data_IF_281628942782
#
_entry.id   IF_281628942782
#
_cell.length_a   1.000
_cell.length_b   1.000
_cell.length_c   1.000
_cell.angle_alpha   90.00
_cell.angle_beta   90.00
_cell.angle_gamma   90.00
#
_symmetry.space_group_name_H-M   'P 1'
#
loop_
_entity.id
_entity.type
_entity.pdbx_description
1 polymer ?
#
# COMPACT_ATOMS: atom_id res chain seq x y z
N UNK A 1 -36.26 -31.98 7.76
CA UNK A 1 -36.20 -30.83 6.61
C UNK A 1 -35.67 -29.77 7.69
N UNK A 2 -34.28 -29.16 6.85
CA UNK A 2 -34.20 -28.19 8.08
C UNK A 2 -33.79 -26.52 6.84
N UNK A 3 -34.49 -25.59 7.92
CA UNK A 3 -34.63 -24.43 6.92
C UNK A 3 -33.62 -23.95 6.16
N UNK A 4 -33.15 -23.67 5.20
CA UNK A 4 -32.31 -23.01 4.90
C UNK A 4 -32.05 -21.37 4.82
N UNK A 5 -31.29 -20.62 6.06
CA UNK A 5 -31.72 -19.31 6.28
C UNK A 5 -30.79 -18.72 5.42
N UNK A 6 -30.83 -18.34 4.13
CA UNK A 6 -30.29 -17.27 3.45
C UNK A 6 -30.09 -15.85 4.14
N UNK A 7 -28.87 -15.62 4.72
CA UNK A 7 -28.48 -14.80 5.52
C UNK A 7 -27.89 -13.43 4.03
N UNK A 8 -29.08 -12.34 3.86
CA UNK A 8 -28.78 -11.11 2.73
C UNK A 8 -28.21 -10.40 3.66
N UNK A 9 -26.80 -10.51 3.35
CA UNK A 9 -25.83 -9.46 3.76
C UNK A 9 -25.96 -8.12 3.35
N UNK A 10 -27.01 -6.94 3.93
CA UNK A 10 -27.00 -5.58 3.10
C UNK A 10 -25.91 -5.06 3.38
N UNK A 11 -25.76 -4.60 2.34
CA UNK A 11 -24.22 -3.56 2.14
C UNK A 11 -23.77 -2.29 2.72
N UNK A 12 -24.90 -2.31 3.52
CA UNK A 12 -24.63 -0.85 4.59
C UNK A 12 -23.70 -0.78 5.78
N UNK A 13 -23.30 -2.22 6.12
CA UNK A 13 -22.81 -2.18 7.36
C UNK A 13 -21.42 -2.60 7.08
N UNK A 14 -20.96 -2.85 5.85
CA UNK A 14 -19.21 -3.07 5.43
C UNK A 14 -18.15 -1.70 5.71
N UNK A 15 -19.41 -0.56 5.64
CA UNK A 15 -18.57 1.06 5.83
C UNK A 15 -17.41 1.20 7.04
N UNK A 16 -18.47 0.65 8.06
CA UNK A 16 -18.21 0.81 9.22
C UNK A 16 -17.04 -0.38 9.95
N UNK A 17 -16.85 -1.03 9.20
CA UNK A 17 -15.40 -2.17 9.58
C UNK A 17 -13.92 -1.44 8.81
N UNK A 18 -14.24 -1.22 7.68
CA UNK A 18 -13.58 -0.47 6.51
C UNK A 18 -12.21 0.09 7.54
N UNK A 19 -12.43 0.80 8.34
CA UNK A 19 -11.41 1.63 8.72
C UNK A 19 -10.43 0.58 9.80
N UNK A 20 -10.89 -0.47 10.30
CA UNK A 20 -10.27 -1.22 11.46
C UNK A 20 -9.77 -2.53 10.59
N UNK A 21 -10.22 -3.03 9.79
CA UNK A 21 -9.61 -3.80 9.12
C UNK A 21 -8.84 -3.30 7.87
N UNK A 22 -8.51 -2.01 7.62
CA UNK A 22 -8.00 -1.75 6.53
C UNK A 22 -6.48 -1.49 7.00
N UNK A 23 -5.82 -1.42 8.11
CA UNK A 23 -4.18 -1.91 8.72
C UNK A 23 -4.09 -3.20 8.63
N UNK A 24 -4.40 -4.30 8.33
CA UNK A 24 -4.52 -5.68 8.46
C UNK A 24 -4.59 -6.08 7.64
N UNK A 25 -5.07 -5.90 6.30
CA UNK A 25 -5.39 -6.13 5.07
C UNK A 25 -3.31 -5.35 4.53
N UNK A 26 -3.09 -6.36 3.49
CA UNK A 26 -1.57 -5.97 2.91
C UNK A 26 -2.45 -5.12 1.68
N UNK A 27 -1.72 -4.09 1.47
CA UNK A 27 -2.41 -3.28 0.54
C UNK A 27 -0.99 -2.77 -0.41
N UNK A 28 -1.44 -3.28 -1.48
CA UNK A 28 -0.44 -2.31 -2.61
C UNK A 28 -0.84 -1.43 -3.63
N UNK A 29 -0.23 0.10 -3.77
CA UNK A 29 -1.37 0.76 -4.15
C UNK A 29 -0.26 1.24 -6.18
N UNK A 30 -1.34 0.62 -6.76
CA UNK A 30 -1.06 0.97 -8.22
C UNK A 30 -1.12 2.27 -8.80
N UNK A 31 0.16 3.13 -8.62
CA UNK A 31 0.42 4.48 -9.50
C UNK A 31 -0.64 4.53 -10.73
N UNK A 32 -1.52 5.51 -10.81
CA UNK A 32 -1.91 5.84 -11.94
C UNK A 32 -1.17 8.17 -12.60
N UNK A 33 -2.07 8.72 -11.64
CA UNK A 33 -1.42 9.76 -11.69
C UNK A 33 -0.73 10.32 -10.67
N UNK A 34 -0.23 9.55 -9.67
CA UNK A 34 0.53 9.64 -8.21
C UNK A 34 0.07 11.00 -7.84
N UNK A 35 -1.20 11.38 -7.68
CA UNK A 35 -1.41 12.61 -7.16
C UNK A 35 -2.24 12.31 -5.84
N UNK A 36 -2.07 10.83 -5.41
CA UNK A 36 -3.13 10.45 -4.33
C UNK A 36 -2.00 9.91 -3.45
N UNK A 37 -0.37 9.68 -4.02
CA UNK A 37 0.01 8.66 -3.38
C UNK A 37 1.08 8.86 -2.92
N UNK A 38 1.38 8.82 -1.25
CA UNK A 38 2.89 9.53 -0.64
C UNK A 38 4.09 8.99 -1.14
N UNK A 39 4.89 9.77 -1.92
CA UNK A 39 5.89 9.29 -2.61
C UNK A 39 7.29 7.78 -1.99
N UNK A 40 7.17 8.86 0.00
CA UNK A 40 8.21 7.85 0.22
C UNK A 40 7.18 7.06 1.61
N UNK A 41 5.79 6.82 1.87
CA UNK A 41 5.38 6.67 3.18
C UNK A 41 4.51 5.31 2.69
N UNK A 42 3.75 5.37 0.90
CA UNK A 42 2.83 4.25 0.81
C UNK A 42 3.67 3.31 -0.14
N UNK A 43 2.81 2.05 0.20
CA UNK A 43 3.69 0.94 -0.59
C UNK A 43 3.11 0.78 -1.89
N UNK A 44 3.25 1.47 -2.91
CA UNK A 44 3.32 1.76 -4.15
C UNK A 44 4.39 0.92 -4.87
N UNK A 45 5.40 0.73 -4.04
CA UNK A 45 7.00 -0.25 -4.78
C UNK A 45 7.03 -1.13 -4.04
N UNK A 46 7.27 -2.66 -4.79
CA UNK A 46 8.02 -4.07 -4.47
C UNK A 46 7.23 -4.06 -2.81
N UNK A 47 5.49 -4.00 -2.51
CA UNK A 47 5.27 -3.89 -1.33
C UNK A 47 5.87 -3.64 -0.75
N UNK A 48 6.83 -2.86 -0.19
CA UNK A 48 7.10 -1.60 1.00
C UNK A 48 7.15 0.04 0.73
N UNK A 49 6.94 0.21 1.89
CA UNK A 49 6.83 1.79 1.43
C UNK A 49 8.89 2.14 1.29
N UNK A 50 9.23 3.58 0.77
CA UNK A 50 10.74 3.72 0.13
C UNK A 50 11.50 4.02 1.26
N UNK A 51 10.40 4.86 2.68
CA UNK A 51 11.46 5.47 3.92
C UNK A 51 11.51 4.45 4.58
N UNK A 52 10.86 2.51 4.58
CA UNK A 52 11.60 1.76 4.98
C UNK A 52 12.59 0.78 4.21
N UNK A 53 12.40 0.92 2.57
CA UNK A 53 13.27 0.12 1.92
C UNK A 53 14.67 0.83 1.70
N UNK A 54 14.85 2.39 1.63
CA UNK A 54 16.02 3.39 1.57
C UNK A 54 16.00 4.60 2.31
N UNK A 55 16.19 4.06 3.47
CA UNK A 55 16.27 5.07 4.97
C UNK A 55 17.50 6.31 4.51
N UNK A 56 18.00 5.70 4.20
CA UNK A 56 19.17 6.79 4.14
C UNK A 56 18.68 7.81 2.99
N UNK A 57 18.23 7.73 1.87
CA UNK A 57 17.73 8.51 0.63
C UNK A 57 16.71 9.30 1.28
N UNK A 58 15.90 8.34 2.26
CA UNK A 58 14.63 9.04 2.87
C UNK A 58 14.78 9.90 4.07
N UNK A 59 16.16 9.81 4.62
CA UNK A 59 16.99 11.35 5.72
C UNK A 59 16.85 12.67 5.17
N UNK A 60 17.40 12.21 3.76
CA UNK A 60 18.10 13.66 3.39
C UNK A 60 16.71 14.08 2.05
N UNK A 61 15.73 13.39 1.93
CA UNK A 61 14.25 13.82 0.87
C UNK A 61 14.16 15.50 1.50
N UNK A 62 13.67 16.42 0.63
CA UNK A 62 13.27 18.03 1.20
C UNK A 62 12.24 18.03 1.47
N UNK A 63 11.30 16.84 1.35
CA UNK A 63 9.47 16.78 1.35
C UNK A 63 9.18 15.31 1.80
N UNK A 64 8.69 14.58 2.52
CA UNK A 64 8.90 13.99 3.45
C UNK A 64 6.91 12.88 3.10
N UNK A 65 6.55 14.25 2.55
CA UNK A 65 5.20 14.23 2.43
C UNK A 65 4.67 14.32 0.75
N UNK A 66 5.60 14.63 0.24
CA UNK A 66 5.29 14.94 -1.17
C UNK A 66 4.74 13.59 -1.88
N UNK A 67 3.87 14.04 -2.84
CA UNK A 67 3.52 12.77 -3.76
C UNK A 67 3.91 12.05 -5.14
N UNK A 68 3.66 11.21 -5.11
CA UNK A 68 4.76 10.51 -6.28
C UNK A 68 4.60 11.19 -7.64
N UNK A 69 3.26 11.88 -8.05
CA UNK A 69 3.36 13.64 -8.94
C UNK A 69 3.90 14.35 -8.95
N UNK A 70 4.54 15.09 -7.15
CA UNK A 70 5.73 15.46 -7.53
C UNK A 70 6.70 15.66 -7.47
N UNK A 71 7.11 14.26 -7.71
CA UNK A 71 8.43 13.77 -7.96
C UNK A 71 8.64 13.37 -8.96
N UNK A 72 8.25 13.34 -9.93
CA UNK A 72 7.70 13.51 -11.44
C UNK A 72 8.30 14.29 -12.76
N UNK A 73 8.92 14.73 -13.35
CA UNK A 73 8.91 15.64 -14.21
C UNK A 73 9.43 15.66 -15.51
N UNK A 74 9.10 15.70 -16.38
CA UNK A 74 9.40 15.34 -17.63
C UNK A 74 9.57 13.76 -18.32
N UNK A 75 8.27 13.02 -17.29
CA UNK A 75 8.13 11.86 -17.47
C UNK A 75 9.23 10.45 -16.47
N UNK A 76 9.84 11.60 -15.95
CA UNK A 76 11.36 11.12 -15.28
C UNK A 76 10.86 11.01 -13.88
N UNK A 77 11.66 10.49 -12.89
CA UNK A 77 11.38 10.39 -11.25
C UNK A 77 12.74 11.48 -11.05
N UNK A 78 12.27 12.73 -10.74
CA UNK A 78 12.76 14.02 -9.96
C UNK A 78 12.89 14.47 -8.78
N UNK A 79 12.92 13.50 -7.26
CA UNK A 79 13.03 13.60 -5.98
C UNK A 79 13.45 14.81 -5.87
N UNK A 80 13.20 15.55 -4.56
CA UNK A 80 13.89 16.72 -4.39
C UNK A 80 14.79 16.43 -3.30
N UNK A 81 15.61 16.62 -2.71
CA UNK A 81 16.80 16.46 -2.15
C UNK A 81 16.96 17.69 -0.90
N UNK A 82 17.78 17.98 0.61
CA UNK A 82 17.39 19.14 0.80
C UNK A 82 19.07 19.07 0.99
N UNK A 83 19.87 18.30 0.61
CA UNK A 83 21.35 18.76 0.68
C UNK A 83 21.88 18.12 -0.45
N UNK A 84 22.95 18.39 -1.22
CA UNK A 84 23.63 17.33 -1.37
C UNK A 84 24.46 15.71 -1.13
N UNK A 85 24.20 14.86 -2.25
CA UNK A 85 25.00 13.23 -1.76
C UNK A 85 26.55 13.23 -1.13
N UNK A 86 26.70 12.66 -0.06
CA UNK A 86 27.60 12.34 0.34
C UNK A 86 28.73 11.08 -0.56
N UNK A 87 30.04 11.20 -0.75
CA UNK A 87 30.17 9.83 -1.52
C UNK A 87 29.73 8.71 -1.46
N UNK A 88 29.76 8.49 -0.08
CA UNK A 88 29.40 6.83 1.24
C UNK A 88 28.14 6.94 0.32
N UNK A 89 27.48 7.78 -0.02
CA UNK A 89 25.31 7.39 -0.19
C UNK A 89 25.27 7.46 -1.24
N UNK A 90 26.56 8.13 -2.09
CA UNK A 90 26.27 7.37 -3.55
C UNK A 90 25.37 6.21 -4.05
N UNK A 91 26.16 4.82 -3.62
CA UNK A 91 25.82 3.78 -3.74
C UNK A 91 24.22 3.30 -3.59
N UNK A 92 23.86 4.35 -1.96
CA UNK A 92 21.96 4.17 -1.47
C UNK A 92 21.49 4.72 -3.10
N UNK A 93 21.87 6.13 -3.70
CA UNK A 93 21.08 6.82 -4.65
C UNK A 93 21.63 5.55 -6.00
N UNK A 94 22.09 5.35 -6.27
CA UNK A 94 22.32 4.15 -7.32
C UNK A 94 21.63 3.48 -7.36
N UNK A 95 21.07 2.16 -5.75
CA UNK A 95 19.99 1.41 -5.86
C UNK A 95 18.63 1.88 -5.56
N UNK A 96 18.84 3.11 -5.43
CA UNK A 96 17.01 4.00 -5.09
C UNK A 96 16.90 4.08 -6.69
N UNK A 97 17.86 4.86 -7.45
CA UNK A 97 16.95 4.90 -8.73
C UNK A 97 16.77 3.64 -9.61
N UNK A 98 17.42 2.77 -9.56
CA UNK A 98 17.35 1.30 -9.89
C UNK A 98 16.13 0.64 -9.81
N UNK A 99 15.85 0.89 -8.29
CA UNK A 99 14.55 0.30 -7.88
C UNK A 99 12.91 1.47 -8.64
N UNK A 100 13.66 2.53 -8.86
CA UNK A 100 12.52 3.82 -9.50
C UNK A 100 12.74 3.27 -10.77
N UNK A 101 13.35 2.64 -11.54
CA UNK A 101 13.12 2.53 -13.07
C UNK A 101 12.42 1.14 -13.36
N UNK A 102 12.12 0.54 -12.36
CA UNK A 102 11.01 -0.88 -12.58
C UNK A 102 9.70 -0.52 -12.41
N UNK A 103 9.67 1.00 -11.92
CA UNK A 103 8.25 1.08 -11.45
C UNK A 103 7.78 2.35 -12.93
N UNK A 104 6.60 1.37 -13.03
CA UNK A 104 5.86 2.13 -14.45
C UNK A 104 4.89 3.00 -13.52
N UNK A 105 4.16 4.42 -14.22
CA UNK A 105 3.36 5.02 -13.82
C UNK A 105 2.78 5.28 -14.78
N UNK A 106 1.02 5.27 -14.62
CA UNK A 106 0.27 5.42 -15.56
C UNK A 106 -0.54 6.91 -15.93
N UNK A 107 -0.01 7.79 -15.94
CA UNK A 107 0.09 9.44 -15.80
C UNK A 107 -1.70 9.35 -16.18
N UNK A 108 -2.21 8.89 -17.16
CA UNK A 108 -3.55 8.71 -17.85
C UNK A 108 -5.01 8.35 -17.05
N UNK A 109 -4.42 7.51 -15.46
CA UNK A 109 -5.48 6.65 -15.18
C UNK A 109 -5.07 7.70 -13.36
N UNK A 110 -6.56 7.29 -12.62
CA UNK A 110 -6.48 7.84 -11.28
C UNK A 110 -5.51 6.70 -10.54
N UNK A 111 -5.01 6.91 -9.18
CA UNK A 111 -4.40 5.99 -8.53
C UNK A 111 -5.21 4.97 -8.08
N UNK A 112 -4.88 3.91 -8.34
CA UNK A 112 -5.41 2.34 -7.31
C UNK A 112 -5.23 1.79 -6.38
N UNK A 113 -6.32 1.33 -5.42
CA UNK A 113 -5.99 0.48 -4.15
C UNK A 113 -6.23 -0.62 -4.85
N UNK A 114 -4.91 -1.76 -4.74
CA UNK A 114 -5.33 -2.88 -4.51
C UNK A 114 -5.21 -4.06 -3.66
N UNK A 115 -6.05 -4.44 -3.65
CA UNK A 115 -6.48 -5.45 -2.06
C UNK A 115 -5.70 -6.96 -2.10
N UNK A 116 -4.79 -7.25 -0.69
CA UNK A 116 -3.92 -8.33 -1.13
C UNK A 116 -3.43 -8.78 -2.46
N UNK A 117 -2.51 -9.52 -1.86
CA UNK A 117 -1.36 -10.06 -3.16
C UNK A 117 -2.25 -11.37 -4.44
N UNK A 118 -3.73 -11.36 -3.99
CA UNK A 118 -4.28 -11.78 -5.51
C UNK A 118 -3.88 -11.30 -6.87
N UNK A 119 -3.32 -12.69 -7.61
CA UNK A 119 -3.20 -11.74 -9.05
C UNK A 119 -4.22 -11.07 -9.50
N UNK A 120 -5.49 -11.59 -9.44
CA UNK A 120 -6.98 -11.09 -9.91
C UNK A 120 -6.94 -10.00 -9.69
N UNK A 121 -6.61 -9.38 -8.50
CA UNK A 121 -7.04 -7.75 -7.83
C UNK A 121 -8.06 -7.98 -7.14
N UNK A 122 -8.67 -8.84 -7.29
CA UNK A 122 -10.41 -9.19 -6.20
C UNK A 122 -10.02 -9.63 -4.98
N UNK A 123 -10.53 -8.88 -3.82
CA UNK A 123 -9.98 -9.52 -2.31
C UNK A 123 -11.57 -9.57 -2.37
N UNK A 124 -11.90 -10.65 -1.72
CA UNK A 124 -13.17 -11.17 -1.08
C UNK A 124 -12.84 -10.64 0.67
N UNK A 125 -14.44 -10.53 1.00
CA UNK A 125 -14.44 -10.39 2.74
C UNK A 125 -13.88 -11.40 3.29
N UNK A 126 -14.22 -12.81 2.48
CA UNK A 126 -13.64 -14.13 3.07
C UNK A 126 -12.28 -14.20 3.00
N UNK A 127 -11.95 -14.01 1.80
CA UNK A 127 -10.06 -13.88 2.12
C UNK A 127 -9.35 -13.09 3.16
N UNK A 128 -10.14 -11.80 3.27
CA UNK A 128 -9.78 -10.94 3.91
C UNK A 128 -9.65 -11.75 5.76
N UNK A 129 -11.02 -11.82 5.81
CA UNK A 129 -11.31 -12.73 7.25
C UNK A 129 -10.21 -14.03 7.53
N UNK A 130 -9.77 -14.81 6.98
CA UNK A 130 -9.07 -16.04 6.80
C UNK A 130 -7.72 -15.52 6.86
N UNK A 131 -7.54 -14.61 6.37
CA UNK A 131 -5.75 -14.13 6.61
C UNK A 131 -5.96 -13.64 7.79
N UNK A 132 -6.54 -12.70 8.52
CA UNK A 132 -6.83 -11.93 9.56
C UNK A 132 -6.57 -13.09 10.94
N UNK A 133 -7.03 -14.02 10.78
CA UNK A 133 -7.69 -14.97 11.59
C UNK A 133 -6.05 -16.19 11.34
N UNK A 134 -5.29 -16.41 10.36
CA UNK A 134 -4.25 -16.93 10.39
C UNK A 134 -2.75 -16.41 10.52
N UNK A 135 -3.28 -14.98 10.80
CA UNK A 135 -1.84 -13.75 11.26
C UNK A 135 -2.36 -13.72 12.95
N UNK A 136 -3.37 -13.89 13.69
CA UNK A 136 -3.51 -13.68 14.73
C UNK A 136 -4.23 -14.61 15.64
N UNK A 137 -3.37 -15.79 16.26
CA UNK A 137 -3.81 -16.18 17.09
C UNK A 137 -4.34 -15.99 18.34
N UNK A 138 -4.71 -14.50 18.19
CA UNK A 138 -5.43 -13.71 19.51
C UNK A 138 -7.41 -13.52 18.69
N UNK A 139 -7.68 -13.64 17.44
CA UNK A 139 -8.45 -13.75 16.88
C UNK A 139 -9.53 -14.77 17.51
N UNK A 140 -9.14 -15.95 17.97
CA UNK A 140 -9.76 -17.09 18.57
C UNK A 140 -10.55 -17.17 19.67
N UNK A 141 -10.33 -15.62 20.48
CA UNK A 141 -10.66 -15.48 22.39
C UNK A 141 -11.76 -14.41 21.52
N UNK A 142 -12.69 -14.23 20.48
CA UNK A 142 -14.02 -13.57 20.36
C UNK A 142 -14.98 -14.50 21.38
N UNK A 143 -15.91 -14.31 22.02
CA UNK A 143 -16.81 -15.16 23.00
C UNK A 143 -18.11 -15.18 22.10
N UNK A 144 -18.13 -14.93 20.77
CA UNK A 144 -19.74 -14.70 20.27
C UNK A 144 -19.39 -15.33 19.42
N UNK A 145 -18.89 -16.39 19.63
CA UNK A 145 -19.22 -17.95 18.42
C UNK A 145 -20.32 -18.78 19.10
N UNK A 146 -20.23 -19.08 20.29
CA UNK A 146 -21.34 -19.75 20.82
C UNK A 146 -22.74 -19.38 21.27
N UNK A 147 -23.45 -18.96 20.34
CA UNK A 147 -24.66 -18.49 20.48
C UNK A 147 -25.41 -19.33 18.92
#
# INVERSE_FOLDING_TARGET
MRPRVQITIETKTLGDFFPFVLPLVDRVIRIGNGNSVKFWKDRWLNNQSLNVSQPVIYSIASDTDSSAAQNREGGIWAPRFRRNFQDWELNELFDFFRTLEGASMTSHLPDRLKWGNSEKGIYTVKEGYHKLCSSNDMIDQRPWILI
#
